data_IF_656075665653
#
_entry.id   IF_656075665653
#
_cell.length_a   1.000
_cell.length_b   1.000
_cell.length_c   1.000
_cell.angle_alpha   90.00
_cell.angle_beta   90.00
_cell.angle_gamma   90.00
#
_symmetry.space_group_name_H-M   'P 1'
#
loop_
_entity.id
_entity.type
_entity.pdbx_description
1 polymer ?
#
# COMPACT_ATOMS: atom_id res chain seq x y z
N UNK A 1 -9.57 -18.85 -35.82
CA UNK A 1 -9.49 -19.75 -34.80
C UNK A 1 -8.58 -20.19 -34.10
N UNK A 2 -7.84 -19.00 -33.48
CA UNK A 2 -6.49 -19.57 -32.71
C UNK A 2 -6.91 -20.19 -31.39
N UNK A 3 -6.69 -21.30 -30.87
CA UNK A 3 -7.08 -21.95 -29.70
C UNK A 3 -5.92 -21.88 -29.43
N UNK A 4 -5.37 -21.09 -28.30
CA UNK A 4 -3.90 -21.29 -27.21
C UNK A 4 -4.23 -22.66 -26.44
N UNK A 5 -3.41 -23.45 -26.92
CA UNK A 5 -3.42 -24.44 -26.25
C UNK A 5 -2.28 -23.83 -24.79
N UNK A 6 -3.17 -24.64 -23.45
CA UNK A 6 -2.50 -24.43 -22.06
C UNK A 6 -1.01 -24.53 -22.81
N UNK A 7 0.05 -25.35 -23.16
CA UNK A 7 0.96 -25.73 -23.70
C UNK A 7 1.51 -24.52 -24.99
N UNK A 8 0.80 -23.26 -25.28
CA UNK A 8 1.00 -22.78 -26.12
C UNK A 8 0.38 -21.03 -25.81
N UNK A 9 0.02 -20.54 -24.29
CA UNK A 9 0.06 -20.19 -23.70
C UNK A 9 1.20 -19.22 -22.92
N UNK A 10 1.19 -17.80 -23.00
CA UNK A 10 2.56 -17.49 -22.60
C UNK A 10 2.07 -16.97 -21.35
N UNK A 11 1.49 -17.37 -20.70
CA UNK A 11 1.19 -17.71 -19.24
C UNK A 11 0.04 -18.86 -18.73
N UNK A 12 0.16 -19.48 -17.61
CA UNK A 12 -1.07 -20.68 -17.48
C UNK A 12 -1.38 -19.59 -16.41
N UNK A 13 -3.19 -20.11 -16.40
CA UNK A 13 -3.74 -19.61 -15.13
C UNK A 13 -3.35 -19.40 -13.88
N UNK A 14 -2.29 -20.36 -13.42
CA UNK A 14 -1.58 -20.32 -11.97
C UNK A 14 -0.50 -18.73 -12.04
N UNK A 15 -0.13 -18.63 -13.41
CA UNK A 15 0.58 -17.36 -13.29
C UNK A 15 -0.29 -16.48 -13.88
N UNK A 16 -1.34 -16.08 -14.42
CA UNK A 16 -2.19 -15.09 -14.24
C UNK A 16 -2.76 -14.78 -12.90
N UNK A 17 -3.65 -15.68 -12.31
CA UNK A 17 -4.00 -15.50 -10.90
C UNK A 17 -2.73 -15.31 -9.78
N UNK A 18 -1.24 -15.35 -10.03
CA UNK A 18 -0.43 -14.63 -9.70
C UNK A 18 -0.20 -13.36 -9.89
N UNK A 19 -0.61 -13.23 -11.15
CA UNK A 19 -0.29 -11.59 -11.62
C UNK A 19 -1.31 -10.57 -10.90
N UNK A 20 -2.39 -11.19 -10.82
CA UNK A 20 -3.69 -10.37 -10.36
C UNK A 20 -3.20 -10.37 -8.70
N UNK A 21 -2.84 -11.10 -8.17
CA UNK A 21 -2.62 -11.27 -6.81
C UNK A 21 -1.32 -10.00 -6.31
N UNK A 22 -0.53 -9.87 -7.26
CA UNK A 22 0.39 -9.25 -7.18
C UNK A 22 0.19 -7.58 -7.39
N UNK A 23 -0.87 -7.66 -8.26
CA UNK A 23 -1.52 -6.43 -8.75
C UNK A 23 -1.95 -5.82 -7.67
N UNK A 24 -2.79 -6.55 -7.04
CA UNK A 24 -4.02 -6.21 -5.99
C UNK A 24 -3.12 -6.28 -4.57
N UNK A 25 -1.79 -6.72 -4.47
CA UNK A 25 -1.01 -6.38 -3.11
C UNK A 25 -0.55 -5.22 -3.67
N UNK A 26 -0.16 -4.40 -4.78
CA UNK A 26 0.23 -3.21 -5.02
C UNK A 26 -0.67 -2.34 -4.57
N UNK A 27 -1.56 -2.78 -4.68
CA UNK A 27 -3.05 -1.44 -4.39
C UNK A 27 -3.37 -1.72 -3.02
N UNK A 28 -2.94 -2.41 -2.33
CA UNK A 28 -3.42 -2.58 -0.79
C UNK A 28 -2.52 -2.58 -0.25
N UNK A 29 -1.33 -2.86 -0.05
CA UNK A 29 0.00 -2.53 1.00
C UNK A 29 -0.19 -0.87 0.79
N UNK A 30 -0.24 0.00 0.51
CA UNK A 30 0.17 1.13 0.72
C UNK A 30 -0.80 2.07 1.70
N UNK A 31 -2.53 1.57 1.99
CA UNK A 31 -4.02 2.02 2.30
C UNK A 31 -4.05 0.83 3.85
N UNK A 32 -3.85 1.86 4.67
CA UNK A 32 -4.57 0.79 6.09
C UNK A 32 -6.19 0.96 5.54
N UNK A 33 -6.59 0.02 4.86
CA UNK A 33 -8.02 0.17 4.50
C UNK A 33 -9.08 -0.73 5.41
N UNK A 34 -10.32 -0.36 5.91
CA UNK A 34 -11.27 -1.24 6.26
C UNK A 34 -11.15 -2.64 6.44
N UNK A 35 -11.64 -3.63 7.08
CA UNK A 35 -11.98 -4.96 6.93
C UNK A 35 -12.97 -5.49 5.83
N UNK A 36 -13.84 -4.05 5.98
CA UNK A 36 -15.11 -4.30 4.70
C UNK A 36 -15.02 -3.61 3.34
N UNK A 37 -13.82 -2.62 3.35
CA UNK A 37 -13.18 -2.31 1.93
C UNK A 37 -12.24 -2.81 1.36
N UNK A 38 -11.71 -3.75 1.93
CA UNK A 38 -10.88 -5.20 1.51
C UNK A 38 -11.71 -5.94 0.90
N UNK A 39 -12.60 -6.58 1.58
CA UNK A 39 -13.57 -7.46 1.35
C UNK A 39 -14.60 -7.23 0.27
N UNK A 40 -14.82 -6.16 -0.08
CA UNK A 40 -15.57 -5.41 -1.29
C UNK A 40 -14.38 -5.44 -3.01
N UNK A 41 -13.10 -5.13 -2.59
CA UNK A 41 -11.97 -5.17 -3.53
C UNK A 41 -11.70 -6.28 -3.82
N UNK A 42 -11.87 -7.35 -2.80
CA UNK A 42 -10.91 -8.82 -2.80
C UNK A 42 -12.37 -9.61 -3.75
N UNK A 43 -13.62 -8.99 -3.48
CA UNK A 43 -14.76 -9.32 -4.14
C UNK A 43 -14.58 -9.02 -6.05
N UNK A 44 -14.43 -7.24 -6.19
CA UNK A 44 -14.37 -6.86 -7.30
C UNK A 44 -13.06 -8.08 -7.74
N UNK A 45 -12.20 -7.97 -7.63
CA UNK A 45 -10.95 -8.33 -8.24
C UNK A 45 -11.01 -10.41 -8.55
N UNK A 46 -12.13 -10.89 -7.57
CA UNK A 46 -12.30 -12.45 -7.64
C UNK A 46 -13.18 -12.48 -8.94
N UNK A 47 -14.18 -11.32 -9.45
CA UNK A 47 -15.30 -11.71 -10.30
C UNK A 47 -14.46 -10.92 -11.69
N UNK A 48 -13.69 -10.12 -11.41
CA UNK A 48 -12.79 -9.37 -12.80
C UNK A 48 -11.79 -10.73 -13.10
N UNK A 49 -10.80 -11.03 -12.30
CA UNK A 49 -10.30 -12.48 -12.59
C UNK A 49 -11.27 -13.79 -12.92
N UNK A 50 -12.47 -13.92 -13.02
CA UNK A 50 -13.28 -15.23 -13.08
C UNK A 50 -13.60 -14.75 -14.63
N UNK A 51 -14.04 -13.31 -14.76
CA UNK A 51 -14.66 -13.23 -16.45
C UNK A 51 -13.37 -12.70 -17.13
N UNK A 52 -12.07 -12.32 -16.99
CA UNK A 52 -11.39 -12.12 -17.41
C UNK A 52 -10.62 -13.48 -17.73
N UNK A 53 -10.50 -15.05 -16.94
CA UNK A 53 -10.59 -16.34 -17.14
C UNK A 53 -11.41 -16.96 -18.10
N UNK A 54 -12.84 -16.49 -17.66
CA UNK A 54 -13.77 -16.92 -18.56
C UNK A 54 -13.97 -16.18 -19.89
N UNK A 55 -13.44 -15.09 -20.45
CA UNK A 55 -12.97 -14.73 -21.97
C UNK A 55 -12.06 -14.79 -22.35
N UNK A 56 -10.74 -15.28 -21.52
CA UNK A 56 -9.44 -16.26 -22.01
C UNK A 56 -9.77 -17.33 -22.51
N UNK A 57 -10.09 -18.23 -21.48
CA UNK A 57 -10.54 -19.40 -21.92
C UNK A 57 -12.00 -19.85 -22.28
N UNK A 58 -12.76 -18.73 -22.65
CA UNK A 58 -14.11 -19.02 -23.02
C UNK A 58 -14.58 -18.11 -23.74
N UNK A 59 -15.78 -18.17 -24.92
CA UNK A 59 -15.71 -18.85 -26.04
C UNK A 59 -15.92 -16.66 -26.54
N UNK A 60 -15.78 -15.49 -26.36
CA UNK A 60 -15.76 -14.56 -26.72
C UNK A 60 -14.36 -13.60 -26.81
N UNK A 61 -13.66 -12.87 -28.67
CA UNK A 61 -12.42 -12.92 -28.29
C UNK A 61 -12.63 -10.82 -27.66
N UNK A 62 -11.49 -10.73 -26.98
CA UNK A 62 -10.95 -9.70 -26.47
C UNK A 62 -11.21 -8.88 -27.85
N UNK A 63 -12.08 -7.59 -27.92
CA UNK A 63 -11.63 -6.52 -29.47
C UNK A 63 -10.34 -6.25 -29.17
N UNK A 64 -10.27 -5.86 -30.52
CA UNK A 64 -8.65 -5.51 -31.05
C UNK A 64 -8.21 -4.32 -30.23
N UNK A 65 -9.30 -3.31 -29.88
CA UNK A 65 -9.52 -2.14 -29.63
C UNK A 65 -9.46 -2.04 -28.24
N UNK A 66 -10.15 -2.90 -27.40
CA UNK A 66 -9.79 -2.89 -26.25
C UNK A 66 -8.79 -3.39 -25.52
N UNK A 67 -8.04 -4.18 -26.03
CA UNK A 67 -6.33 -4.65 -26.43
C UNK A 67 -5.49 -3.79 -26.55
N UNK A 68 -5.66 -2.47 -27.63
CA UNK A 68 -5.17 -1.99 -28.13
C UNK A 68 -4.88 -0.36 -27.35
N UNK A 69 -6.41 -0.49 -26.94
CA UNK A 69 -6.50 0.49 -26.17
C UNK A 69 -5.81 0.55 -24.08
N UNK A 70 -5.99 -0.85 -24.00
CA UNK A 70 -5.42 -1.61 -22.77
C UNK A 70 -3.88 -1.09 -22.55
N UNK A 71 -3.04 -1.36 -23.79
CA UNK A 71 -1.92 -0.88 -24.02
C UNK A 71 -1.44 0.12 -24.27
N UNK A 72 -2.07 1.29 -24.60
CA UNK A 72 -2.00 2.71 -24.57
C UNK A 72 -1.94 2.97 -23.32
N UNK A 73 -3.05 2.56 -22.56
CA UNK A 73 -3.12 3.44 -21.15
C UNK A 73 -1.52 2.51 -20.34
N UNK A 74 -2.10 1.30 -20.50
CA UNK A 74 -0.33 0.79 -19.42
C UNK A 74 0.83 1.33 -20.43
N UNK A 75 1.02 2.00 -21.25
CA UNK A 75 2.39 2.55 -21.75
C UNK A 75 1.88 4.36 -21.31
N UNK A 76 1.02 4.79 -21.30
CA UNK A 76 0.46 5.81 -21.02
C UNK A 76 1.15 5.83 -19.27
N UNK A 77 0.59 4.83 -18.56
CA UNK A 77 1.23 4.49 -17.23
C UNK A 77 2.99 4.63 -16.87
N UNK A 78 3.25 3.87 -17.68
CA UNK A 78 4.55 3.59 -17.77
C UNK A 78 5.35 4.72 -18.20
N UNK A 79 4.63 5.58 -19.23
CA UNK A 79 5.38 6.77 -19.56
C UNK A 79 5.34 8.21 -18.64
N UNK A 80 4.14 7.99 -18.18
CA UNK A 80 3.82 8.88 -16.98
C UNK A 80 4.21 8.86 -15.69
N UNK A 81 4.67 7.09 -15.79
CA UNK A 81 5.54 6.85 -14.27
C UNK A 81 7.00 7.32 -14.37
N UNK A 82 7.16 8.45 -15.12
CA UNK A 82 8.16 9.43 -14.28
C UNK A 82 7.43 9.83 -12.74
N UNK A 83 8.07 9.32 -12.04
CA UNK A 83 7.97 9.51 -10.41
C UNK A 83 7.22 11.04 -10.58
N UNK A 84 6.20 11.22 -10.29
CA UNK A 84 5.95 12.87 -10.21
C UNK A 84 6.60 13.20 -9.45
N UNK A 85 7.77 14.27 -9.74
CA UNK A 85 8.39 15.13 -8.56
C UNK A 85 7.68 16.06 -8.68
N UNK A 86 6.45 15.72 -8.02
CA UNK A 86 5.80 16.77 -6.99
C UNK A 86 7.43 17.16 -6.54
N UNK A 87 7.49 18.52 -6.70
CA UNK A 87 8.34 19.37 -5.76
C UNK A 87 8.23 18.85 -4.23
N UNK A 88 8.36 18.14 -3.79
CA UNK A 88 8.19 17.64 -2.39
C UNK A 88 8.59 18.19 -1.46
N UNK A 89 6.77 19.09 -0.90
CA UNK A 89 7.02 19.64 0.19
C UNK A 89 8.10 18.60 1.27
N UNK A 90 9.46 19.35 1.19
CA UNK A 90 10.24 18.69 1.94
C UNK A 90 9.93 17.76 2.49
N UNK A 91 10.14 16.24 2.32
CA UNK A 91 9.63 15.28 2.95
C UNK A 91 9.88 14.91 4.34
N UNK A 92 9.03 15.20 5.02
CA UNK A 92 9.20 15.09 6.63
C UNK A 92 9.91 14.45 7.12
N UNK A 93 11.19 14.46 7.69
CA UNK A 93 11.88 13.18 8.55
C UNK A 93 11.53 12.65 9.94
N UNK A 94 10.12 11.73 9.05
CA UNK A 94 9.21 11.33 10.50
C UNK A 94 9.89 10.99 11.95
N UNK A 95 11.12 10.29 11.45
CA UNK A 95 11.98 9.68 12.25
C UNK A 95 12.73 10.52 13.35
N UNK A 96 13.09 11.51 12.38
CA UNK A 96 13.94 12.58 12.95
C UNK A 96 13.30 13.45 13.79
N UNK A 97 12.03 13.69 13.65
CA UNK A 97 10.39 14.63 14.28
C UNK A 97 10.17 13.88 15.48
N UNK A 98 10.40 12.15 15.61
CA UNK A 98 10.43 11.36 16.82
C UNK A 98 11.52 11.17 17.98
N UNK A 99 12.56 10.99 17.50
CA UNK A 99 13.83 11.52 18.10
C UNK A 99 14.22 13.04 18.87
N UNK A 100 13.60 13.74 17.95
CA UNK A 100 14.03 15.12 18.79
C UNK A 100 12.30 15.27 19.70
N UNK A 101 11.47 14.44 19.50
CA UNK A 101 10.87 14.87 20.57
C UNK A 101 10.41 13.99 21.87
N UNK A 102 11.05 12.23 21.39
CA UNK A 102 11.84 11.84 22.20
C UNK A 102 12.47 12.68 23.61
N UNK A 103 13.55 13.35 22.83
CA UNK A 103 14.71 14.53 23.57
C UNK A 103 13.66 14.87 24.55
N UNK A 104 12.75 16.04 23.75
CA UNK A 104 11.66 16.51 24.36
C UNK A 104 11.32 16.15 25.69
N UNK A 105 10.50 15.41 25.40
CA UNK A 105 9.43 14.52 26.30
C UNK A 105 10.22 13.73 27.47
N UNK A 106 11.45 13.41 27.65
CA UNK A 106 12.24 13.07 28.49
C UNK A 106 12.59 14.06 29.42
N UNK A 107 12.45 15.25 28.88
CA UNK A 107 12.43 16.53 29.92
C UNK A 107 11.74 16.72 30.69
N UNK A 108 10.13 16.05 30.52
CA UNK A 108 9.15 16.46 31.03
C UNK A 108 9.05 15.68 32.38
N UNK A 109 8.43 15.92 33.45
CA UNK A 109 7.72 14.86 34.82
C UNK A 109 7.03 13.73 34.15
N UNK A 110 6.01 13.86 33.19
CA UNK A 110 5.32 12.89 32.34
C UNK A 110 5.91 11.98 32.16
N UNK A 111 6.81 12.03 30.76
CA UNK A 111 7.41 11.01 29.76
C UNK A 111 8.76 11.26 30.49
N UNK A 112 9.51 11.24 31.71
CA UNK A 112 10.91 11.00 31.21
C UNK A 112 11.45 9.89 31.47
N UNK A 113 10.34 8.21 31.68
CA UNK A 113 10.69 7.31 31.30
C UNK A 113 10.37 6.50 30.22
N UNK A 114 10.11 7.24 29.18
CA UNK A 114 9.99 7.18 27.90
C UNK A 114 11.50 6.49 27.30
N UNK A 115 11.73 5.66 26.64
CA UNK A 115 13.49 5.44 25.98
C UNK A 115 12.98 4.94 24.57
N UNK A 116 12.31 5.02 23.90
CA UNK A 116 12.71 5.05 22.72
C UNK A 116 11.13 5.40 21.88
N UNK A 117 10.96 6.41 20.71
CA UNK A 117 10.09 6.38 20.24
C UNK A 117 10.68 5.88 18.68
N UNK A 118 9.86 4.84 18.03
CA UNK A 118 10.56 4.67 16.52
C UNK A 118 9.15 4.49 15.86
N UNK A 119 9.21 5.21 14.11
CA UNK A 119 8.16 5.37 13.54
C UNK A 119 8.58 4.08 12.38
N UNK A 120 7.97 3.48 12.15
CA UNK A 120 8.06 2.06 11.39
C UNK A 120 6.83 1.90 10.65
N UNK A 121 6.62 1.51 8.82
CA UNK A 121 5.19 1.29 8.33
C UNK A 121 3.99 2.20 9.22
N UNK A 122 4.03 3.22 8.65
CA UNK A 122 2.93 4.23 9.80
C UNK A 122 2.48 3.91 11.16
N UNK A 123 3.21 3.61 11.70
CA UNK A 123 3.01 3.25 13.63
C UNK A 123 4.06 4.06 14.08
N UNK A 124 4.06 4.44 14.85
CA UNK A 124 5.09 4.80 16.14
C UNK A 124 4.83 4.11 17.32
N UNK A 125 5.82 3.44 17.71
CA UNK A 125 5.78 2.83 18.65
C UNK A 125 7.38 3.01 19.80
N UNK A 126 6.18 3.95 21.36
CA UNK A 126 6.58 4.10 22.16
C UNK A 126 7.05 3.13 23.62
N UNK A 127 8.28 2.78 23.43
CA UNK A 127 8.94 2.05 24.44
C UNK A 127 8.99 2.42 25.91
N UNK A 128 8.57 2.30 27.11
CA UNK A 128 9.13 2.62 28.45
C UNK A 128 10.33 1.90 29.30
N UNK A 129 10.89 2.48 29.86
CA UNK A 129 12.25 1.71 30.61
C UNK A 129 11.50 0.78 31.49
N UNK A 130 10.21 1.34 32.03
CA UNK A 130 9.42 0.14 32.81
C UNK A 130 8.70 -1.11 32.42
N UNK A 131 9.39 -1.38 31.00
CA UNK A 131 9.42 -2.61 29.97
C UNK A 131 7.72 -2.26 29.20
N UNK A 132 6.80 -1.41 29.15
CA UNK A 132 5.58 -0.81 28.52
C UNK A 132 5.91 -0.53 27.12
N UNK A 133 5.16 -0.85 26.18
CA UNK A 133 5.39 -0.09 25.17
C UNK A 133 3.92 0.07 24.22
N UNK A 134 3.71 1.19 23.89
CA UNK A 134 2.40 1.38 23.19
C UNK A 134 2.69 1.61 21.79
N UNK A 135 1.24 1.56 20.88
CA UNK A 135 1.82 1.56 19.90
C UNK A 135 0.73 2.73 19.15
N UNK A 136 1.07 3.58 18.11
CA UNK A 136 0.31 4.91 17.42
C UNK A 136 0.18 4.71 16.38
N UNK A 137 -1.18 4.70 15.57
CA UNK A 137 -0.98 4.40 13.89
C UNK A 137 -0.51 5.97 13.62
N UNK A 138 -0.36 6.16 12.85
CA UNK A 138 0.17 7.55 12.36
C UNK A 138 0.13 7.55 10.68
N UNK A 139 -1.11 6.35 10.38
CA UNK A 139 -1.34 6.46 8.32
C UNK A 139 -1.25 7.84 7.92
N UNK A 140 -1.01 7.87 6.70
CA UNK A 140 -1.51 9.29 6.19
C UNK A 140 -1.12 10.62 6.95
N UNK A 141 -0.17 11.07 8.24
CA UNK A 141 -0.43 11.98 8.33
C UNK A 141 0.98 12.76 8.50
N UNK A 142 0.26 14.07 8.77
CA UNK A 142 1.64 14.97 8.57
C UNK A 142 2.36 14.94 9.90
N UNK A 143 3.66 15.34 9.81
CA UNK A 143 4.72 15.39 11.09
C UNK A 143 4.59 15.89 12.43
N UNK A 144 3.49 16.99 11.91
CA UNK A 144 2.66 17.84 13.16
C UNK A 144 0.81 17.05 13.37
N UNK A 145 0.70 16.17 12.45
CA UNK A 145 -0.43 15.30 12.98
C UNK A 145 0.01 14.11 13.49
N UNK A 146 1.02 13.15 12.88
CA UNK A 146 1.59 12.46 13.85
C UNK A 146 2.30 12.98 15.38
N UNK A 147 2.94 14.64 15.58
CA UNK A 147 3.10 14.55 17.00
C UNK A 147 2.06 14.69 17.90
N UNK A 148 0.71 15.09 17.40
CA UNK A 148 -0.44 15.18 18.00
C UNK A 148 -1.22 13.69 18.49
N UNK A 149 -0.86 12.72 17.79
CA UNK A 149 -1.40 11.49 17.94
C UNK A 149 -0.48 11.20 18.83
N UNK A 150 1.03 10.90 18.78
CA UNK A 150 1.60 10.42 19.68
C UNK A 150 1.31 11.35 21.16
N UNK A 151 1.18 12.41 21.78
CA UNK A 151 0.94 12.81 22.56
C UNK A 151 -0.37 13.20 22.95
N UNK A 152 -1.31 12.51 22.56
CA UNK A 152 -2.76 11.56 22.66
C UNK A 152 -2.57 10.21 23.14
N UNK A 153 -1.74 9.47 22.58
CA UNK A 153 -1.88 8.31 22.84
C UNK A 153 -0.87 7.70 23.35
N UNK A 154 0.15 8.11 23.88
CA UNK A 154 1.42 7.43 24.78
C UNK A 154 0.85 7.75 26.05
#
# INVERSE_FOLDING_TARGET
MVKINENEALISKNELGTLFGAAMALILDPYDMSDKLESLIMGCAAEAQCKVEDHIWGIEKIPEEALDLAKRILHIYEENLKPVQDSEPAREEKQAICQLLLAALQKTRAYHDLADLRYEHSTVTAKFTSGGYRRVNVGADSGIAMIHDILAHI
#
